data_IF_467394615991
#
_entry.id   IF_467394615991
#
_cell.length_a   1.000
_cell.length_b   1.000
_cell.length_c   1.000
_cell.angle_alpha   90.00
_cell.angle_beta   90.00
_cell.angle_gamma   90.00
#
_symmetry.space_group_name_H-M   'P 1'
#
loop_
_entity.id
_entity.type
_entity.pdbx_description
1 polymer ?
#
# COMPACT_ATOMS: atom_id res chain seq x y z
N UNK A 1 -2.82 -11.19 13.06
CA UNK A 1 -3.72 -10.77 11.35
C UNK A 1 -3.16 -9.70 10.37
N UNK A 2 -3.49 -9.56 9.71
CA UNK A 2 -2.58 -8.76 8.20
C UNK A 2 -4.45 -8.25 8.06
N UNK A 3 -4.97 -7.28 8.37
CA UNK A 3 -6.25 -6.28 7.90
C UNK A 3 -5.46 -5.62 6.52
N UNK A 4 -6.58 -6.11 5.46
CA UNK A 4 -6.18 -5.22 4.33
C UNK A 4 -7.77 -4.85 3.63
N UNK A 5 -7.41 -3.61 3.43
CA UNK A 5 -8.45 -2.70 2.50
C UNK A 5 -8.19 -2.47 0.79
N UNK A 6 -9.55 -2.67 0.16
CA UNK A 6 -8.84 -2.17 -0.93
C UNK A 6 -10.29 -1.27 -1.37
N UNK A 7 -9.71 -0.08 -1.98
CA UNK A 7 -10.49 0.84 -2.51
C UNK A 7 -10.29 1.07 -4.29
N UNK A 8 -11.53 0.86 -5.46
CA UNK A 8 -11.79 1.13 -6.00
C UNK A 8 -11.90 2.56 -6.69
N UNK A 9 -11.34 2.99 -7.34
CA UNK A 9 -11.94 4.61 -7.26
C UNK A 9 -12.28 4.76 -8.91
N UNK A 10 -13.50 5.41 -8.78
CA UNK A 10 -14.36 5.67 -10.40
C UNK A 10 -14.21 6.87 -10.75
N UNK A 11 -13.90 7.77 -9.87
CA UNK A 11 -13.52 8.99 -10.33
C UNK A 11 -12.61 9.50 -11.07
N UNK A 12 -12.96 10.50 -12.33
CA UNK A 12 -11.14 11.16 -13.46
C UNK A 12 -10.40 11.75 -12.73
N UNK A 13 -10.36 12.16 -12.06
CA UNK A 13 -9.69 12.43 -10.77
C UNK A 13 -8.74 11.94 -10.03
N UNK A 14 -8.90 10.39 -9.98
CA UNK A 14 -8.44 9.71 -8.84
C UNK A 14 -6.85 9.52 -9.56
N UNK A 15 -5.68 9.72 -8.71
CA UNK A 15 -4.24 9.21 -9.38
C UNK A 15 -4.01 7.65 -9.85
N UNK A 16 -4.56 6.79 -9.68
CA UNK A 16 -4.81 4.98 -9.88
C UNK A 16 -5.96 4.65 -9.68
N UNK A 17 -6.32 3.65 -10.44
CA UNK A 17 -7.42 2.68 -9.99
C UNK A 17 -7.93 2.22 -8.84
N UNK A 18 -7.32 1.52 -8.65
CA UNK A 18 -7.09 0.84 -6.70
C UNK A 18 -6.45 1.23 -6.22
N UNK A 19 -6.78 1.73 -4.67
CA UNK A 19 -5.62 1.70 -3.82
C UNK A 19 -5.69 0.75 -2.50
N UNK A 20 -4.88 -0.38 -2.37
CA UNK A 20 -4.85 -1.21 -1.37
C UNK A 20 -4.22 -0.62 0.30
N UNK A 21 -4.61 -0.56 1.31
CA UNK A 21 -4.21 -0.45 2.09
C UNK A 21 -4.13 -1.72 2.69
N UNK A 22 -2.92 -2.27 3.88
CA UNK A 22 -2.74 -3.17 4.56
C UNK A 22 -1.84 -2.97 5.70
N UNK A 23 -2.04 -3.92 6.98
CA UNK A 23 -1.59 -3.51 8.64
C UNK A 23 -0.25 -4.65 8.50
N UNK A 24 0.99 -4.26 8.67
CA UNK A 24 2.19 -5.45 9.15
C UNK A 24 1.95 -5.19 10.83
N UNK A 25 2.29 -6.19 11.42
CA UNK A 25 2.59 -6.21 13.02
C UNK A 25 3.40 -5.14 13.44
N UNK A 26 4.60 -5.36 12.67
CA UNK A 26 5.68 -4.77 13.42
C UNK A 26 6.62 -4.55 11.61
N UNK A 27 8.24 -3.96 12.17
CA UNK A 27 8.85 -3.28 10.86
C UNK A 27 9.09 -4.72 10.26
N UNK A 28 9.50 -5.47 10.82
CA UNK A 28 9.51 -7.29 9.74
C UNK A 28 9.00 -7.30 9.21
N UNK A 29 7.58 -8.02 9.66
CA UNK A 29 6.60 -8.32 8.60
C UNK A 29 6.62 -7.04 7.32
N UNK A 30 6.36 -5.90 7.56
CA UNK A 30 6.28 -4.95 6.68
C UNK A 30 7.27 -5.01 5.33
N UNK A 31 8.57 -4.90 5.78
CA UNK A 31 9.31 -5.55 4.70
C UNK A 31 9.00 -6.66 4.37
N UNK A 32 8.58 -8.19 4.77
CA UNK A 32 8.24 -9.18 4.34
C UNK A 32 7.06 -9.02 3.26
N UNK A 33 5.85 -8.16 3.60
CA UNK A 33 4.96 -8.08 3.21
C UNK A 33 4.73 -6.96 1.47
N UNK A 34 5.67 -5.99 1.76
CA UNK A 34 6.58 -5.27 0.69
C UNK A 34 6.92 -6.56 -0.49
N UNK A 35 8.14 -7.40 -0.11
CA UNK A 35 8.48 -8.41 -0.82
C UNK A 35 7.42 -9.00 -1.41
N UNK A 36 6.58 -9.89 -0.46
CA UNK A 36 5.35 -10.50 -1.19
C UNK A 36 4.65 -9.45 -2.50
N UNK A 37 4.06 -8.76 -2.28
CA UNK A 37 3.65 -7.44 -3.51
C UNK A 37 4.33 -7.37 -4.53
N UNK A 38 5.37 -7.45 -4.37
CA UNK A 38 6.86 -7.34 -5.58
C UNK A 38 6.55 -8.25 -6.12
N UNK A 39 6.61 -9.39 -5.58
CA UNK A 39 6.80 -10.78 -6.29
C UNK A 39 5.04 -10.58 -7.28
N UNK A 40 4.32 -10.88 -6.68
CA UNK A 40 2.71 -11.27 -7.13
C UNK A 40 2.45 -10.06 -8.19
N UNK A 41 2.77 -9.13 -8.12
CA UNK A 41 2.61 -7.13 -8.61
C UNK A 41 3.64 -8.61 -10.33
N UNK A 42 4.80 -8.40 -9.93
CA UNK A 42 6.12 -9.30 -11.53
C UNK A 42 5.11 -10.61 -11.88
N UNK A 43 5.08 -11.58 -11.03
CA UNK A 43 3.90 -12.72 -11.75
C UNK A 43 2.60 -12.09 -12.42
N UNK A 44 2.14 -11.03 -12.33
CA UNK A 44 1.06 -10.88 -13.24
C UNK A 44 1.15 -9.76 -14.14
N UNK A 45 2.96 -9.62 -14.52
CA UNK A 45 3.20 -8.57 -15.59
C UNK A 45 2.45 -7.33 -14.87
N UNK A 46 2.04 -6.53 -14.11
CA UNK A 46 2.35 -5.42 -13.39
C UNK A 46 3.73 -4.36 -13.36
N UNK A 47 3.76 -3.70 -14.24
CA UNK A 47 5.69 -2.64 -13.95
C UNK A 47 5.02 -2.10 -12.84
N UNK A 48 5.97 -1.86 -11.92
CA UNK A 48 6.59 -0.79 -10.92
C UNK A 48 7.37 0.30 -10.58
N UNK A 49 6.22 1.06 -11.21
CA UNK A 49 6.81 2.66 -10.79
C UNK A 49 7.94 3.06 -10.21
N UNK A 50 7.44 2.82 -9.09
CA UNK A 50 8.25 3.61 -7.27
C UNK A 50 8.19 2.86 -6.67
N UNK A 51 9.01 1.98 -5.39
CA UNK A 51 8.94 1.57 -3.97
C UNK A 51 9.35 2.78 -3.34
N UNK A 52 8.69 3.56 -2.34
CA UNK A 52 9.42 4.04 -1.33
C UNK A 52 8.97 3.52 0.11
N UNK A 53 10.06 3.65 1.34
CA UNK A 53 10.10 3.80 2.32
C UNK A 53 10.77 2.61 2.61
N UNK A 54 11.23 1.67 2.36
CA UNK A 54 11.62 0.41 2.14
C UNK A 54 13.33 0.62 2.97
N UNK A 55 13.22 0.83 4.28
CA UNK A 55 14.40 1.45 4.63
C UNK A 55 14.23 0.93 5.76
N UNK A 56 15.48 0.72 6.88
CA UNK A 56 15.41 -0.04 8.27
C UNK A 56 14.72 0.89 9.21
N UNK A 57 13.87 0.39 9.77
CA UNK A 57 13.04 0.92 10.33
C UNK A 57 11.83 1.88 10.22
N UNK A 58 11.37 1.25 9.02
CA UNK A 58 9.87 1.76 8.40
C UNK A 58 8.76 1.73 9.04
N UNK A 59 7.97 2.38 8.91
CA UNK A 59 6.88 2.11 9.64
C UNK A 59 5.60 2.36 8.08
N UNK A 60 6.36 2.76 7.24
CA UNK A 60 5.26 2.83 6.02
C UNK A 60 6.09 2.55 4.41
N UNK A 61 5.54 1.45 3.68
CA UNK A 61 6.15 1.58 2.49
C UNK A 61 4.95 1.51 1.28
N UNK A 62 5.17 2.34 0.39
CA UNK A 62 4.21 2.94 -0.52
C UNK A 62 4.96 1.87 -1.58
N UNK A 63 4.17 1.47 -2.67
CA UNK A 63 4.22 0.85 -3.89
C UNK A 63 3.34 1.38 -4.93
N UNK A 64 3.86 2.45 -5.96
CA UNK A 64 3.32 2.57 -6.94
C UNK A 64 3.50 1.80 -8.40
N UNK A 65 2.43 1.22 -8.79
CA UNK A 65 2.36 0.43 -9.93
C UNK A 65 1.56 0.80 -10.83
N UNK A 66 1.63 2.17 -10.86
CA UNK A 66 0.63 2.84 -11.88
C UNK A 66 -1.07 2.83 -11.63
N UNK A 67 -1.61 1.82 -11.91
CA UNK A 67 -3.35 1.76 -11.82
C UNK A 67 -3.27 1.57 -10.43
N UNK A 68 -2.36 0.76 -9.59
CA UNK A 68 -2.41 0.18 -8.40
C UNK A 68 -1.58 0.88 -7.43
N UNK A 69 -2.21 1.51 -6.63
CA UNK A 69 -1.07 1.76 -5.29
C UNK A 69 -1.47 1.08 -4.09
N UNK A 70 0.01 0.33 -3.80
CA UNK A 70 -0.31 -0.19 -2.31
C UNK A 70 0.21 0.89 -1.00
N UNK A 71 -0.21 0.43 -0.56
CA UNK A 71 0.04 1.59 1.05
C UNK A 71 0.35 0.32 2.17
N UNK A 72 1.74 -0.35 2.87
CA UNK A 72 1.67 -0.84 3.67
C UNK A 72 2.18 -0.43 5.04
N UNK A 73 1.27 -0.77 6.33
CA UNK A 73 1.69 0.59 7.34
C UNK A 73 1.96 -0.20 8.35
N UNK A 74 2.79 -0.07 10.00
CA UNK A 74 2.39 -0.72 11.02
C UNK A 74 0.72 0.05 11.51
N UNK A 75 0.41 -0.79 12.62
CA UNK A 75 -0.41 -0.36 13.28
C UNK A 75 -0.83 1.14 13.66
N UNK A 76 0.18 1.45 14.08
CA UNK A 76 0.44 3.14 14.63
C UNK A 76 0.34 3.89 13.42
N UNK A 77 1.09 3.53 12.40
CA UNK A 77 1.10 4.85 11.69
C UNK A 77 -0.10 4.75 10.72
N UNK A 78 -0.87 3.35 10.35
CA UNK A 78 -2.46 3.62 9.98
C UNK A 78 -3.12 3.88 10.43
N UNK A 79 -3.17 3.72 12.00
CA UNK A 79 -4.34 5.23 12.66
C UNK A 79 -3.59 6.44 12.90
N UNK A 80 -1.91 6.89 12.40
CA UNK A 80 -2.05 8.33 12.96
C UNK A 80 -2.34 9.01 10.83
N UNK A 81 -1.85 7.94 9.83
CA UNK A 81 -2.33 8.81 8.50
C UNK A 81 -3.61 8.64 8.02
N UNK A 82 -4.23 7.85 8.75
CA UNK A 82 -5.96 7.22 8.62
C UNK A 82 -6.38 7.18 6.52
N UNK A 83 -5.77 7.19 5.97
CA UNK A 83 -5.99 7.52 4.52
C UNK A 83 -7.18 7.16 4.13
N UNK A 84 -7.73 5.88 4.93
CA UNK A 84 -9.24 5.45 4.77
C UNK A 84 -9.98 6.35 4.80
N UNK A 85 -10.02 7.25 5.83
CA UNK A 85 -11.39 8.37 5.83
C UNK A 85 -10.71 9.25 4.83
N UNK A 86 -9.42 9.18 3.83
CA UNK A 86 -9.81 10.56 2.97
C UNK A 86 -10.07 10.08 1.57
N UNK A 87 -9.85 8.98 1.35
CA UNK A 87 -9.98 7.88 0.58
C UNK A 87 -11.74 7.93 0.17
N UNK A 88 -12.65 7.88 1.20
CA UNK A 88 -14.29 8.06 1.39
C UNK A 88 -14.75 9.14 1.28
N UNK A 89 -13.84 10.10 1.36
CA UNK A 89 -14.56 11.80 1.45
C UNK A 89 -14.62 11.91 0.01
N UNK A 90 -14.06 11.32 -0.77
CA UNK A 90 -14.04 11.26 -2.37
C UNK A 90 -15.47 11.17 -3.16
#
# INVERSE_FOLDING_TARGET
NINVKYIRNDTKKAIADYEIIATARNERMLGALSDVVVEVLDKHDRPIHHIEGKKARSTWILIDAFTIIVHLFTKDARAEYNLEGLYEEK
#
